data_IF_633148627522
#
_entry.id   IF_633148627522
#
_cell.length_a   1.000
_cell.length_b   1.000
_cell.length_c   1.000
_cell.angle_alpha   90.00
_cell.angle_beta   90.00
_cell.angle_gamma   90.00
#
_symmetry.space_group_name_H-M   'P 1'
#
loop_
_entity.id
_entity.type
_entity.pdbx_description
1 polymer ?
#
# COMPACT_ATOMS: atom_id res chain seq x y z
N UNK A 1 15.89 -0.98 -10.96
CA UNK A 1 16.25 -1.70 -12.75
C UNK A 1 16.12 -3.28 -12.17
N UNK A 2 14.98 -4.28 -12.03
CA UNK A 2 15.50 -5.61 -11.73
C UNK A 2 15.41 -6.57 -13.10
N UNK A 3 17.21 -6.85 -13.10
CA UNK A 3 17.23 -7.72 -13.79
C UNK A 3 16.43 -8.80 -14.02
N UNK A 4 15.70 -9.17 -14.85
CA UNK A 4 15.37 -10.03 -15.54
C UNK A 4 16.16 -11.58 -16.01
N UNK A 5 15.70 -12.90 -14.74
CA UNK A 5 16.79 -13.84 -15.56
C UNK A 5 15.79 -13.84 -16.83
N UNK A 6 16.65 -14.10 -17.55
CA UNK A 6 16.72 -14.56 -19.16
C UNK A 6 15.86 -15.97 -18.83
N UNK A 7 14.83 -15.63 -19.45
CA UNK A 7 13.63 -17.25 -19.65
C UNK A 7 13.82 -17.82 -20.42
N UNK A 8 14.39 -19.30 -20.20
CA UNK A 8 14.56 -20.29 -21.45
C UNK A 8 14.04 -20.94 -22.21
N UNK A 9 14.59 -20.56 -23.28
CA UNK A 9 13.73 -20.65 -24.62
C UNK A 9 12.56 -22.20 -24.77
N UNK A 10 11.27 -22.03 -25.11
CA UNK A 10 9.89 -22.25 -24.72
C UNK A 10 9.32 -22.30 -23.21
N UNK A 11 9.95 -21.64 -22.29
CA UNK A 11 8.88 -21.34 -21.17
C UNK A 11 8.35 -20.42 -20.96
N UNK A 12 7.97 -19.72 -22.12
CA UNK A 12 7.41 -17.73 -22.47
C UNK A 12 6.20 -18.36 -22.59
N UNK A 13 5.67 -18.92 -22.80
CA UNK A 13 4.08 -19.07 -22.59
C UNK A 13 3.71 -20.02 -21.43
N UNK A 14 4.64 -20.11 -20.06
CA UNK A 14 4.34 -20.47 -19.22
C UNK A 14 4.10 -19.51 -18.23
N UNK A 15 4.91 -18.37 -18.51
CA UNK A 15 4.41 -17.24 -17.47
C UNK A 15 3.47 -16.37 -17.68
N UNK A 16 2.92 -15.80 -17.11
CA UNK A 16 1.47 -14.85 -16.79
C UNK A 16 2.35 -13.27 -17.79
N UNK A 17 1.95 -12.59 -18.71
CA UNK A 17 2.00 -11.71 -19.27
C UNK A 17 2.64 -10.65 -18.15
N UNK A 18 3.06 -9.94 -18.77
CA UNK A 18 3.94 -8.55 -17.35
C UNK A 18 2.81 -7.77 -17.08
N UNK A 19 2.82 -7.90 -15.44
CA UNK A 19 1.44 -7.05 -14.95
C UNK A 19 0.11 -8.14 -15.14
N UNK A 20 -0.16 -8.84 -15.21
CA UNK A 20 -0.98 -10.02 -15.44
C UNK A 20 -0.94 -11.24 -14.45
N UNK A 21 -2.11 -11.31 -13.61
CA UNK A 21 -2.10 -12.92 -12.60
C UNK A 21 -3.10 -14.29 -13.67
N UNK A 22 -2.23 -14.80 -13.66
CA UNK A 22 -2.61 -16.18 -14.20
C UNK A 22 -4.43 -16.96 -13.47
N UNK A 23 -4.76 -17.19 -14.49
CA UNK A 23 -6.32 -17.31 -13.62
C UNK A 23 -6.88 -19.27 -13.48
N UNK A 24 -7.22 -19.46 -12.70
CA UNK A 24 -7.97 -20.96 -12.74
C UNK A 24 -7.84 -22.01 -13.68
N UNK A 25 -8.56 -21.19 -14.98
CA UNK A 25 -8.24 -21.48 -16.10
C UNK A 25 -7.11 -21.82 -16.70
N UNK A 26 -5.73 -21.73 -16.59
CA UNK A 26 -4.64 -21.27 -16.89
C UNK A 26 -4.55 -20.31 -18.15
N UNK A 27 -5.47 -20.05 -18.51
CA UNK A 27 -5.60 -19.25 -20.38
C UNK A 27 -5.94 -18.20 -20.23
N UNK A 28 -6.60 -17.38 -18.94
CA UNK A 28 -7.30 -16.00 -18.91
C UNK A 28 -6.29 -15.54 -17.70
N UNK A 29 -6.42 -14.08 -17.66
CA UNK A 29 -5.44 -13.33 -16.64
C UNK A 29 -5.97 -11.96 -15.99
N UNK A 30 -5.78 -11.61 -14.77
CA UNK A 30 -6.17 -10.76 -14.21
C UNK A 30 -5.31 -9.45 -14.38
N UNK A 31 -5.34 -8.04 -14.31
CA UNK A 31 -4.98 -7.44 -14.27
C UNK A 31 -5.14 -5.97 -12.87
N UNK A 32 -5.01 -5.41 -12.75
CA UNK A 32 -4.90 -4.75 -10.94
C UNK A 32 -4.19 -3.21 -11.56
N UNK A 33 -5.21 -2.03 -12.16
CA UNK A 33 -4.19 -0.91 -11.98
C UNK A 33 -4.24 -0.03 -11.07
N UNK A 34 -3.01 0.34 -10.61
CA UNK A 34 -2.62 0.43 -9.05
C UNK A 34 -3.47 2.00 -8.89
N UNK A 35 -4.13 2.23 -7.71
CA UNK A 35 -4.63 3.47 -7.59
C UNK A 35 -4.61 4.07 -5.93
N UNK A 36 -3.33 4.58 -5.65
CA UNK A 36 -3.29 5.35 -4.03
C UNK A 36 -4.46 5.52 -3.71
N UNK A 37 -4.54 4.63 -2.31
CA UNK A 37 -6.17 4.68 -1.64
C UNK A 37 -7.24 4.23 -2.11
N UNK A 38 -7.07 3.66 -3.91
CA UNK A 38 -8.48 3.26 -4.37
C UNK A 38 -8.72 5.34 -4.85
N UNK A 39 -7.95 6.09 -4.53
CA UNK A 39 -8.67 7.31 -4.88
C UNK A 39 -8.63 7.62 -6.77
N UNK A 40 -9.46 8.12 -7.55
CA UNK A 40 -9.26 8.18 -8.78
C UNK A 40 -10.23 8.97 -9.50
N UNK A 41 -9.79 10.26 -10.54
CA UNK A 41 -10.56 11.19 -11.44
C UNK A 41 -12.04 10.26 -12.36
N UNK A 42 -13.27 10.98 -12.35
CA UNK A 42 -14.13 10.05 -12.95
C UNK A 42 -13.34 9.89 -14.54
N UNK A 43 -12.76 10.23 -14.77
CA UNK A 43 -11.98 10.05 -16.32
C UNK A 43 -11.20 8.54 -15.80
N UNK A 44 -10.61 8.75 -15.10
CA UNK A 44 -9.58 7.72 -14.78
C UNK A 44 -10.72 6.17 -14.60
N UNK A 45 -11.51 6.47 -13.59
CA UNK A 45 -12.76 5.53 -13.32
C UNK A 45 -13.43 5.44 -15.41
N UNK A 46 -14.28 6.31 -15.71
CA UNK A 46 -14.73 5.49 -17.22
C UNK A 46 -13.63 4.92 -18.08
N UNK A 47 -12.40 5.52 -18.08
CA UNK A 47 -11.20 4.66 -18.79
C UNK A 47 -11.14 3.51 -18.67
N UNK A 48 -11.05 2.88 -17.39
CA UNK A 48 -10.83 1.35 -16.70
C UNK A 48 -12.12 1.15 -17.30
N UNK A 49 -13.64 1.04 -17.13
CA UNK A 49 -14.59 0.95 -17.67
C UNK A 49 -14.41 0.44 -19.00
N UNK A 50 -14.33 1.37 -19.46
CA UNK A 50 -14.14 1.08 -21.22
C UNK A 50 -13.12 0.37 -21.43
N UNK A 51 -11.74 0.21 -20.83
CA UNK A 51 -11.14 -1.01 -21.18
C UNK A 51 -11.59 -2.64 -20.20
N UNK A 52 -12.18 -1.97 -19.21
CA UNK A 52 -13.36 -3.57 -18.74
C UNK A 52 -13.90 -4.06 -19.82
N UNK A 53 -15.44 -3.17 -20.45
CA UNK A 53 -15.60 -3.44 -21.47
C UNK A 53 -15.25 -4.57 -22.88
N UNK A 54 -14.05 -3.80 -23.25
CA UNK A 54 -13.81 -4.46 -23.96
C UNK A 54 -12.74 -5.50 -23.67
N UNK A 55 -11.92 -6.48 -22.68
CA UNK A 55 -10.99 -6.98 -22.31
C UNK A 55 -11.48 -8.06 -21.29
N UNK A 56 -12.37 -7.27 -20.26
CA UNK A 56 -12.84 -8.13 -18.71
C UNK A 56 -13.93 -8.55 -19.17
N UNK A 57 -13.87 -10.15 -18.54
CA UNK A 57 -15.51 -10.80 -18.57
C UNK A 57 -15.90 -10.61 -17.04
N UNK A 58 -15.32 -10.03 -15.86
CA UNK A 58 -15.77 -9.43 -15.09
C UNK A 58 -15.06 -8.75 -14.06
N UNK A 59 -15.30 -7.78 -13.31
CA UNK A 59 -14.85 -6.64 -12.89
C UNK A 59 -15.11 -6.95 -11.13
N UNK A 60 -14.27 -6.71 -10.50
CA UNK A 60 -14.18 -6.78 -8.96
C UNK A 60 -13.67 -5.41 -7.97
N UNK A 61 -13.91 -5.40 -6.97
CA UNK A 61 -13.47 -4.17 -5.81
C UNK A 61 -12.79 -5.44 -4.91
N UNK A 62 -11.67 -4.90 -5.28
CA UNK A 62 -10.58 -5.94 -3.99
C UNK A 62 -10.40 -5.14 -2.36
N UNK A 63 -10.58 -6.00 -1.62
CA UNK A 63 -10.01 -5.22 -0.11
C UNK A 63 -8.64 -4.50 0.29
N UNK A 64 -7.92 -4.10 -0.94
CA UNK A 64 -7.02 -3.28 -1.20
C UNK A 64 -7.52 -2.02 -1.81
N UNK A 65 -8.60 -1.51 -2.07
CA UNK A 65 -9.14 -0.06 -2.75
C UNK A 65 -8.90 -0.02 -4.04
N UNK A 66 -8.45 -1.63 -4.65
CA UNK A 66 -8.28 -1.83 -5.93
C UNK A 66 -9.59 -2.08 -7.17
N UNK A 67 -9.31 -1.48 -7.92
CA UNK A 67 -10.21 -2.14 -9.49
C UNK A 67 -9.44 -3.13 -9.96
N UNK A 68 -10.01 -4.57 -9.85
CA UNK A 68 -9.59 -5.62 -10.71
C UNK A 68 -10.21 -6.36 -11.58
N UNK A 69 -10.13 -6.14 -13.13
CA UNK A 69 -10.37 -6.79 -14.39
C UNK A 69 -10.06 -8.40 -14.44
N UNK A 70 -10.81 -9.03 -14.83
CA UNK A 70 -10.94 -10.14 -14.31
C UNK A 70 -11.10 -11.16 -16.01
N UNK A 71 -10.70 -12.12 -16.07
CA UNK A 71 -10.86 -13.00 -17.42
C UNK A 71 -10.38 -12.18 -18.90
N UNK A 72 -9.00 -11.47 -18.96
CA UNK A 72 -8.65 -11.14 -20.01
C UNK A 72 -7.77 -11.95 -20.51
N UNK A 73 -7.64 -12.35 -22.35
CA UNK A 73 -7.13 -13.27 -22.85
C UNK A 73 -5.69 -13.10 -23.01
N UNK A 74 -4.56 -13.84 -23.18
CA UNK A 74 -2.99 -13.48 -23.54
C UNK A 74 -3.18 -12.44 -24.02
N UNK A 75 -3.46 -11.87 -25.26
CA UNK A 75 -3.09 -11.28 -26.51
C UNK A 75 -3.91 -9.81 -26.46
N UNK A 76 -4.36 -9.56 -25.02
CA UNK A 76 -5.14 -8.47 -24.61
C UNK A 76 -4.95 -7.69 -22.81
N UNK A 77 -3.47 -8.70 -23.32
CA UNK A 77 -3.52 -8.03 -21.79
C UNK A 77 -2.37 -6.81 -21.99
N UNK A 78 -1.24 -6.75 -22.92
CA UNK A 78 -0.64 -5.51 -23.25
C UNK A 78 -1.25 -4.39 -23.40
N UNK A 79 -2.33 -4.76 -24.84
CA UNK A 79 -3.39 -3.37 -25.81
C UNK A 79 -4.23 -2.83 -24.45
N UNK A 80 -4.58 -4.05 -22.88
CA UNK A 80 -5.44 -3.30 -22.05
C UNK A 80 -4.45 -2.21 -21.31
N UNK A 81 -3.15 -2.44 -21.37
CA UNK A 81 -2.60 -1.69 -20.26
C UNK A 81 -2.15 -0.23 -20.94
N UNK A 82 -1.96 -0.31 -22.55
CA UNK A 82 -1.72 0.88 -23.04
C UNK A 82 -3.10 1.33 -23.20
N UNK A 83 -4.34 1.02 -23.25
CA UNK A 83 -5.50 2.15 -23.36
C UNK A 83 -5.66 2.49 -22.07
N UNK A 84 -5.04 2.18 -21.23
CA UNK A 84 -5.12 1.95 -19.70
C UNK A 84 -4.19 3.30 -19.37
N UNK A 85 -3.22 3.87 -20.55
CA UNK A 85 -2.33 4.60 -20.14
C UNK A 85 -1.11 4.22 -18.93
N UNK A 86 -1.00 3.17 -19.08
CA UNK A 86 -0.24 3.19 -17.59
C UNK A 86 1.03 1.85 -17.90
N UNK A 87 1.67 1.95 -17.14
CA UNK A 87 2.83 0.76 -17.32
C UNK A 87 2.41 -0.84 -16.73
N UNK A 88 2.62 -1.93 -17.06
CA UNK A 88 2.09 -2.86 -16.32
C UNK A 88 2.62 -3.13 -15.24
N UNK A 89 1.87 -3.25 -13.87
CA UNK A 89 2.30 -3.49 -12.75
C UNK A 89 1.95 -4.39 -12.48
N UNK A 90 2.83 -5.79 -11.88
CA UNK A 90 2.38 -6.89 -10.85
C UNK A 90 3.25 -6.44 -9.88
N UNK A 91 1.49 -6.81 -8.80
CA UNK A 91 2.00 -6.43 -7.50
C UNK A 91 2.21 -8.02 -6.73
N UNK A 92 2.01 -9.22 -7.46
CA UNK A 92 1.59 -10.17 -6.93
C UNK A 92 3.06 -10.99 -6.24
N UNK A 93 3.41 -11.11 -5.31
CA UNK A 93 4.65 -12.58 -5.00
C UNK A 93 4.89 -11.58 -3.70
N UNK A 94 6.23 -12.35 -3.01
CA UNK A 94 6.81 -11.43 -1.67
C UNK A 94 7.19 -9.99 -1.52
N UNK A 95 6.43 -9.02 -1.90
CA UNK A 95 6.46 -7.37 -1.64
C UNK A 95 5.06 -6.91 -0.99
N UNK A 96 5.57 -5.69 -0.85
CA UNK A 96 4.64 -4.61 -0.25
C UNK A 96 3.67 -4.29 -1.50
N UNK A 97 2.55 -4.15 -0.83
CA UNK A 97 0.90 -4.03 -1.60
C UNK A 97 0.34 -2.58 -1.44
N UNK A 98 -0.32 -2.07 -2.52
CA UNK A 98 -0.55 -0.94 -2.63
C UNK A 98 -1.36 -0.23 -0.79
N UNK A 99 -0.66 0.52 -0.47
CA UNK A 99 -1.51 1.02 0.99
C UNK A 99 -2.60 1.31 0.78
N UNK A 100 -3.82 0.85 1.79
CA UNK A 100 -5.12 0.84 1.87
C UNK A 100 -4.70 2.86 2.83
N UNK A 101 -6.07 3.61 2.06
CA UNK A 101 -6.27 4.80 3.21
C UNK A 101 -7.47 5.54 3.18
N UNK A 102 -7.44 6.30 3.90
CA UNK A 102 -9.62 6.60 3.90
C UNK A 102 -9.60 8.15 3.66
N UNK A 103 -10.97 8.49 3.29
CA UNK A 103 -10.30 10.24 2.62
C UNK A 103 -9.84 10.80 3.63
N UNK A 104 -9.90 10.82 5.10
CA UNK A 104 -8.53 11.96 5.90
C UNK A 104 -9.39 13.14 6.24
N UNK A 105 -8.53 14.39 6.74
CA UNK A 105 -9.24 15.23 6.95
C UNK A 105 -9.59 15.99 5.38
N UNK A 106 -9.14 15.90 4.13
CA UNK A 106 -9.61 16.44 2.85
C UNK A 106 -11.00 16.27 2.76
N UNK A 107 -11.73 15.24 2.82
CA UNK A 107 -13.20 14.96 2.95
C UNK A 107 -13.97 14.28 4.26
N UNK A 108 -12.97 14.03 5.35
CA UNK A 108 -14.35 12.99 5.87
C UNK A 108 -14.47 13.97 7.28
N UNK A 109 -15.30 14.57 7.77
CA UNK A 109 -15.66 15.19 8.78
C UNK A 109 -15.80 14.70 10.79
N UNK A 110 -15.25 13.13 10.32
CA UNK A 110 -14.76 12.49 11.47
C UNK A 110 -12.99 12.65 11.57
N UNK A 111 -12.08 12.86 10.68
CA UNK A 111 -10.81 12.44 10.44
C UNK A 111 -10.28 13.70 11.50
N UNK A 112 -9.13 12.93 12.03
CA UNK A 112 -8.28 13.78 13.07
C UNK A 112 -7.04 14.10 12.56
N UNK A 113 -6.92 13.44 11.53
CA UNK A 113 -5.09 13.50 10.72
C UNK A 113 -5.27 13.25 9.61
N UNK A 114 -3.97 13.50 8.90
CA UNK A 114 -4.04 13.57 7.42
C UNK A 114 -3.72 12.42 6.89
N UNK A 115 -4.57 11.01 6.50
CA UNK A 115 -5.05 9.66 6.31
C UNK A 115 -4.06 9.68 4.21
N UNK A 116 -4.15 10.40 3.91
CA UNK A 116 -4.33 10.86 2.47
C UNK A 116 -2.54 10.73 1.70
N UNK A 117 -1.82 11.76 2.38
CA UNK A 117 -0.92 12.55 2.52
C UNK A 117 0.18 11.81 3.09
N UNK A 118 -0.03 10.86 4.61
CA UNK A 118 0.81 10.27 4.86
C UNK A 118 0.77 8.71 3.86
N UNK A 119 -0.60 8.49 3.30
CA UNK A 119 -0.49 7.16 2.76
C UNK A 119 0.07 7.14 1.47
N UNK A 120 -0.46 8.45 0.89
CA UNK A 120 0.54 8.55 -0.47
C UNK A 120 2.16 8.58 -0.55
N UNK A 121 2.72 9.16 0.43
CA UNK A 121 4.07 8.92 0.42
C UNK A 121 4.33 7.39 1.13
N UNK A 122 4.14 6.72 1.69
CA UNK A 122 4.14 5.77 2.08
C UNK A 122 3.94 4.26 0.81
N UNK A 123 2.53 4.67 -0.38
CA UNK A 123 2.48 4.21 -1.24
C UNK A 123 3.41 4.33 -2.48
N UNK A 124 4.21 5.65 -2.34
CA UNK A 124 5.02 6.08 -3.70
C UNK A 124 6.34 5.47 -3.46
N UNK A 125 7.32 5.21 -2.09
CA UNK A 125 8.00 4.42 -1.74
C UNK A 125 8.58 3.20 -1.74
N UNK A 126 6.88 2.58 -1.33
CA UNK A 126 7.30 1.34 -0.44
C UNK A 126 6.95 0.24 -1.50
N UNK A 127 5.44 0.68 -2.49
CA UNK A 127 5.07 -0.21 -3.32
C UNK A 127 6.05 -0.82 -4.23
N UNK A 128 5.11 -2.13 -4.46
CA UNK A 128 6.67 -3.04 -5.14
C UNK A 128 8.09 -3.23 -4.60
N UNK A 129 8.08 -3.05 -3.48
CA UNK A 129 9.45 -3.26 -2.65
C UNK A 129 9.48 -4.78 -2.16
N UNK A 130 10.93 -5.27 -2.97
CA UNK A 130 10.54 -7.02 -2.86
C UNK A 130 10.58 -6.86 -0.90
N UNK A 131 10.03 -8.01 -0.33
CA UNK A 131 10.36 -8.37 0.94
C UNK A 131 9.95 -9.86 1.15
N UNK A 132 10.46 -10.28 2.90
CA UNK A 132 10.47 -11.89 2.61
C UNK A 132 8.68 -12.39 2.51
N UNK A 133 7.84 -11.61 2.28
CA UNK A 133 6.46 -12.22 1.75
C UNK A 133 5.48 -10.97 2.02
N UNK A 134 4.74 -10.95 1.19
CA UNK A 134 3.59 -10.19 1.29
C UNK A 134 3.15 -9.42 2.07
N UNK A 135 3.14 -7.89 2.17
CA UNK A 135 3.10 -6.96 3.10
C UNK A 135 2.46 -5.80 2.84
N UNK A 136 1.25 -5.59 3.36
CA UNK A 136 0.09 -4.86 3.07
C UNK A 136 -0.20 -3.71 5.07
N UNK A 137 -0.06 -2.63 3.87
CA UNK A 137 -0.40 -1.06 5.17
C UNK A 137 -1.82 -0.84 5.34
N UNK A 138 -1.99 0.07 5.86
CA UNK A 138 -3.14 1.16 6.02
C UNK A 138 -2.93 2.00 6.98
N UNK A 139 -3.54 3.42 6.62
CA UNK A 139 -3.61 4.65 7.43
C UNK A 139 -5.35 4.67 7.27
N UNK A 140 -5.39 4.76 9.00
CA UNK A 140 -6.77 5.49 8.96
C UNK A 140 -6.59 7.00 9.99
N UNK A 141 -7.53 8.15 9.24
CA UNK A 141 -7.07 9.27 10.07
C UNK A 141 -7.67 9.36 11.16
N UNK A 142 -8.38 8.11 11.92
CA UNK A 142 -8.76 8.70 12.86
C UNK A 142 -9.51 7.48 13.66
N UNK A 143 -9.63 7.27 15.31
CA UNK A 143 -9.69 5.70 15.70
C UNK A 143 -10.73 4.96 15.29
N UNK A 144 -11.91 5.35 14.55
CA UNK A 144 -12.91 4.64 13.67
C UNK A 144 -12.40 3.53 13.05
N UNK A 145 -11.13 3.72 12.56
CA UNK A 145 -10.07 2.62 12.01
C UNK A 145 -10.85 2.44 9.91
N UNK A 146 -11.27 3.09 9.79
CA UNK A 146 -12.73 2.22 8.36
C UNK A 146 -11.67 1.59 7.44
N UNK A 147 -10.25 1.97 7.06
CA UNK A 147 -9.23 0.62 6.48
C UNK A 147 -9.02 -0.26 7.15
N UNK A 148 -9.63 -0.45 8.56
CA UNK A 148 -8.84 -1.47 9.90
C UNK A 148 -7.34 -2.05 9.59
N UNK A 149 -6.51 -0.92 10.10
CA UNK A 149 -5.38 -0.86 10.62
C UNK A 149 -4.80 -2.18 11.35
N UNK A 150 -5.63 -2.09 12.27
CA UNK A 150 -5.25 -3.67 13.16
C UNK A 150 -5.51 -4.84 12.52
N UNK A 151 -5.13 -5.34 11.09
CA UNK A 151 -5.27 -6.39 10.85
C UNK A 151 -4.50 -6.53 9.19
N UNK A 152 -3.95 -5.64 9.44
CA UNK A 152 -2.33 -5.20 8.66
C UNK A 152 -1.33 -5.63 9.10
N UNK A 153 -0.06 -5.99 8.44
CA UNK A 153 1.35 -5.83 8.62
C UNK A 153 1.86 -4.55 9.29
N UNK A 154 1.58 -3.65 8.82
CA UNK A 154 1.85 -2.26 9.78
C UNK A 154 0.13 -1.36 9.28
N UNK A 155 -0.24 -0.50 10.60
CA UNK A 155 -1.07 -0.01 10.60
C UNK A 155 -0.73 1.29 11.24
N UNK A 156 -1.43 2.31 10.88
CA UNK A 156 -1.33 3.65 11.37
C UNK A 156 -3.08 4.33 11.58
N UNK A 157 -3.12 4.92 12.84
CA UNK A 157 -4.08 5.38 13.41
C UNK A 157 -4.05 7.21 13.53
N UNK A 158 -4.36 8.07 12.87
CA UNK A 158 -4.26 9.50 13.43
C UNK A 158 -5.32 9.65 14.90
N UNK A 159 -4.77 10.00 15.77
CA UNK A 159 -4.90 10.53 16.96
C UNK A 159 -5.41 11.67 16.85
N UNK A 160 -4.74 12.89 16.84
CA UNK A 160 -5.00 14.54 16.78
C UNK A 160 -3.97 14.92 15.81
N UNK A 161 -4.68 15.92 15.11
CA UNK A 161 -3.88 16.66 14.43
C UNK A 161 -2.52 16.03 13.57
N UNK A 162 -1.09 16.37 13.79
CA UNK A 162 -0.01 15.67 14.28
C UNK A 162 0.49 14.17 14.50
N UNK A 163 -0.43 13.60 15.27
CA UNK A 163 -0.14 12.78 16.26
C UNK A 163 -0.86 11.80 15.77
N UNK A 164 -0.03 10.32 15.80
CA UNK A 164 -0.71 9.05 15.23
C UNK A 164 0.18 7.95 16.21
N UNK A 165 -0.36 6.62 15.80
CA UNK A 165 0.15 5.75 16.49
C UNK A 165 0.34 4.74 15.63
N UNK A 166 1.04 3.34 15.38
CA UNK A 166 1.31 2.71 14.58
C UNK A 166 1.27 0.86 15.31
N UNK A 167 0.93 0.23 14.35
CA UNK A 167 0.22 -0.88 15.07
C UNK A 167 1.45 -1.99 14.37
N UNK A 168 1.51 -3.07 14.60
CA UNK A 168 2.68 -4.16 14.23
C UNK A 168 1.96 -4.75 13.85
N UNK A 169 2.25 -6.32 12.67
CA UNK A 169 2.28 -7.57 12.94
C UNK A 169 0.71 -8.03 12.60
N UNK A 170 -0.46 -7.75 11.93
CA UNK A 170 -1.87 -7.86 12.23
C UNK A 170 -1.68 -8.63 10.82
N UNK A 171 -2.81 -9.00 10.87
CA UNK A 171 -3.44 -10.47 9.58
C UNK A 171 -4.80 -10.36 9.88
N UNK A 172 -5.92 -10.04 8.51
CA UNK A 172 -7.15 -10.38 8.24
C UNK A 172 -7.02 -11.95 7.09
N UNK A 173 -5.92 -12.59 7.50
CA UNK A 173 -6.00 -13.75 6.81
C UNK A 173 -6.25 -14.86 7.21
N UNK A 174 -5.81 -16.04 6.90
CA UNK A 174 -6.19 -17.14 7.15
C UNK A 174 -6.30 -18.21 8.63
N UNK A 175 -4.91 -17.30 9.27
CA UNK A 175 -4.38 -16.62 10.44
C UNK A 175 -5.03 -15.66 11.04
N UNK A 176 -5.69 -15.55 11.16
CA UNK A 176 -6.22 -13.89 11.79
C UNK A 176 -5.71 -13.65 13.14
N UNK A 177 -4.90 -12.52 12.89
CA UNK A 177 -4.22 -11.87 13.95
C UNK A 177 -4.39 -10.17 14.41
N UNK A 178 -4.58 -10.03 15.59
CA UNK A 178 -4.54 -7.96 15.50
C UNK A 178 -3.39 -7.19 15.74
N UNK A 179 -2.85 -6.57 14.77
CA UNK A 179 -1.55 -5.79 15.54
C UNK A 179 -1.55 -5.74 16.68
N UNK A 180 -0.30 -5.52 17.43
CA UNK A 180 -0.06 -5.01 18.48
C UNK A 180 0.17 -3.49 18.34
N UNK A 181 -0.23 -2.60 19.72
CA UNK A 181 0.52 -1.56 19.08
C UNK A 181 2.25 -1.30 19.29
N UNK A 182 2.64 -0.53 18.36
CA UNK A 182 3.95 -0.88 18.47
C UNK A 182 4.32 0.68 19.29
N UNK A 183 3.88 1.96 19.02
CA UNK A 183 4.33 3.32 19.37
C UNK A 183 2.96 3.97 19.40
N UNK A 184 3.09 5.48 20.24
CA UNK A 184 1.66 5.90 19.90
C UNK A 184 2.49 7.43 20.15
N UNK A 185 1.77 8.83 19.93
CA UNK A 185 1.94 9.83 19.76
C UNK A 185 3.37 10.43 18.87
N UNK A 186 3.10 9.61 18.07
CA UNK A 186 4.47 9.93 16.93
C UNK A 186 4.22 11.39 15.79
N UNK A 187 5.15 12.00 15.45
CA UNK A 187 4.42 12.56 13.97
C UNK A 187 4.29 12.09 12.76
N UNK A 188 3.82 12.67 11.58
CA UNK A 188 4.09 12.57 10.29
C UNK A 188 5.47 11.56 9.90
N UNK A 189 6.42 12.93 10.35
CA UNK A 189 7.68 12.58 9.80
C UNK A 189 8.23 10.76 10.24
N UNK A 190 7.91 10.87 11.67
CA UNK A 190 8.06 9.84 12.75
C UNK A 190 7.59 8.55 11.92
N UNK A 191 6.57 8.89 11.92
CA UNK A 191 5.66 7.64 11.15
C UNK A 191 6.76 7.25 10.30
N UNK A 192 6.88 7.82 9.23
CA UNK A 192 7.37 7.35 8.00
C UNK A 192 8.88 6.83 8.18
N UNK A 193 9.47 7.57 9.12
CA UNK A 193 10.83 7.60 9.53
C UNK A 193 11.36 5.54 10.41
N UNK A 194 9.94 5.39 11.00
CA UNK A 194 9.73 4.79 11.71
C UNK A 194 9.08 3.16 10.59
N UNK A 195 8.10 3.68 9.54
CA UNK A 195 7.78 2.23 9.03
C UNK A 195 8.61 1.69 7.83
N UNK A 196 9.79 2.69 7.67
CA UNK A 196 11.03 2.59 6.68
C UNK A 196 12.14 1.91 7.43
N UNK A 197 12.39 1.79 8.77
CA UNK A 197 13.33 1.48 9.55
C UNK A 197 12.34 -0.20 9.74
N UNK A 198 11.07 -0.02 10.10
CA UNK A 198 10.37 -1.27 10.16
C UNK A 198 10.34 -2.41 9.42
N UNK A 199 10.40 -1.68 8.38
CA UNK A 199 10.00 -2.35 6.80
C UNK A 199 11.38 -3.36 6.53
N UNK A 200 12.74 -2.03 6.54
CA UNK A 200 14.30 -2.65 6.58
C UNK A 200 14.59 -3.91 7.01
N UNK A 201 13.96 -3.65 9.03
CA UNK A 201 14.25 -4.46 10.11
C UNK A 201 13.58 -6.07 9.75
N UNK A 202 12.48 -5.60 8.88
CA UNK A 202 11.86 -7.04 8.72
C UNK A 202 12.43 -7.99 8.15
N UNK A 203 12.76 -7.04 6.54
CA UNK A 203 13.54 -7.77 5.51
C UNK A 203 14.79 -8.59 5.51
N UNK A 204 15.52 -8.01 6.42
CA UNK A 204 16.37 -8.28 7.05
C UNK A 204 17.05 -9.60 8.20
N UNK A 205 15.60 -9.62 8.84
CA UNK A 205 15.46 -10.57 10.14
C UNK A 205 14.32 -11.45 10.31
N UNK A 206 13.66 -11.60 9.11
CA UNK A 206 12.38 -12.73 8.79
C UNK A 206 13.37 -13.65 7.94
N UNK A 207 12.66 -14.93 8.37
CA UNK A 207 12.81 -16.38 7.63
C UNK A 207 12.31 -16.02 6.64
N UNK A 208 12.87 -16.72 5.18
CA UNK A 208 11.88 -17.11 3.78
C UNK A 208 10.95 -16.75 3.76
N UNK A 209 9.90 -16.40 3.51
CA UNK A 209 8.47 -16.48 3.47
C UNK A 209 7.36 -16.48 4.57
N UNK A 210 8.37 -15.50 5.30
CA UNK A 210 7.90 -15.80 7.04
C UNK A 210 7.19 -14.43 7.10
N UNK A 211 5.71 -14.53 7.34
CA UNK A 211 4.73 -13.54 6.98
C UNK A 211 5.15 -12.49 8.78
N UNK A 212 4.87 -11.09 8.94
CA UNK A 212 5.06 -10.44 9.70
C UNK A 212 4.09 -10.79 11.00
N UNK A 213 2.94 -11.42 11.00
CA UNK A 213 2.22 -11.59 11.79
C UNK A 213 2.51 -12.59 12.81
N UNK A 214 3.68 -13.38 12.04
CA UNK A 214 4.59 -14.93 12.31
C UNK A 214 6.01 -14.56 13.08
N UNK A 215 6.53 -13.15 12.57
CA UNK A 215 7.91 -12.62 12.64
C UNK A 215 7.58 -11.98 13.59
N UNK A 216 6.25 -11.21 14.39
CA UNK A 216 6.52 -10.54 15.53
C UNK A 216 6.46 -11.29 16.92
N UNK A 217 5.64 -11.96 17.00
CA UNK A 217 5.92 -13.42 18.26
C UNK A 217 7.08 -14.10 18.17
N UNK A 218 7.88 -14.31 16.98
CA UNK A 218 8.94 -15.14 17.44
C UNK A 218 10.00 -13.98 17.84
N UNK A 219 10.27 -12.78 16.95
CA UNK A 219 11.42 -11.61 17.59
C UNK A 219 10.94 -11.64 19.05
N UNK A 220 9.82 -11.29 18.49
CA UNK A 220 9.13 -10.49 20.42
C UNK A 220 9.39 -8.91 20.09
N UNK A 221 7.96 -8.34 20.59
CA UNK A 221 7.47 -7.11 20.44
C UNK A 221 8.51 -5.98 20.67
N UNK A 222 9.08 -6.01 21.94
CA UNK A 222 10.16 -5.31 22.92
C UNK A 222 11.56 -5.27 21.86
N UNK A 223 11.84 -6.04 21.75
CA UNK A 223 13.07 -6.43 21.05
C UNK A 223 12.81 -5.66 19.48
N UNK A 224 11.80 -6.03 19.21
CA UNK A 224 11.34 -5.30 17.72
C UNK A 224 11.71 -3.64 18.24
N UNK A 225 10.82 -2.53 18.78
CA UNK A 225 10.65 -1.34 19.49
C UNK A 225 12.09 -1.01 19.71
N UNK A 226 12.87 -1.74 20.14
CA UNK A 226 14.45 -1.94 20.96
C UNK A 226 15.46 -1.40 19.46
N UNK A 227 15.03 -2.11 18.54
CA UNK A 227 16.08 -2.13 17.42
C UNK A 227 15.90 -1.06 16.05
N UNK A 228 13.82 -0.96 15.84
CA UNK A 228 13.78 0.01 15.25
C UNK A 228 13.43 1.53 15.75
N UNK A 229 13.16 1.73 17.13
CA UNK A 229 13.09 3.14 17.88
C UNK A 229 14.34 3.79 18.03
N UNK A 230 15.03 2.79 18.90
CA UNK A 230 16.37 2.87 19.21
C UNK A 230 16.78 4.55 19.92
N UNK A 231 17.78 5.22 19.78
CA UNK A 231 17.12 6.30 20.44
C UNK A 231 16.28 6.94 19.10
N UNK A 232 15.26 8.12 18.79
CA UNK A 232 14.57 8.52 17.98
C UNK A 232 15.26 10.03 16.70
N UNK A 233 16.10 10.21 17.63
CA UNK A 233 16.81 10.90 16.56
C UNK A 233 17.74 10.19 15.50
N UNK A 234 17.73 9.08 15.76
CA UNK A 234 19.21 8.62 14.44
C UNK A 234 17.95 7.87 13.55
N UNK A 235 16.19 8.30 13.51
CA UNK A 235 15.50 7.57 12.86
C UNK A 235 16.01 8.65 11.40
N UNK A 236 16.01 7.43 10.08
CA UNK A 236 16.37 7.80 8.66
C UNK A 236 15.77 9.06 8.72
N UNK A 237 16.25 10.07 7.88
CA UNK A 237 15.72 11.29 7.52
C UNK A 237 15.04 11.89 6.76
N UNK A 238 13.61 11.05 6.91
CA UNK A 238 13.05 10.62 5.84
C UNK A 238 11.38 11.36 5.86
N UNK A 239 11.11 12.06 5.11
CA UNK A 239 11.56 12.75 4.04
C UNK A 239 12.23 13.31 3.83
N UNK A 240 13.65 13.56 3.14
CA UNK A 240 14.55 14.85 2.97
C UNK A 240 13.19 16.29 2.15
N UNK A 241 13.73 17.40 2.74
CA UNK A 241 12.86 17.71 1.85
C UNK A 241 12.75 18.07 0.06
N UNK A 242 13.73 17.68 -0.48
CA UNK A 242 13.74 16.81 -1.81
C UNK A 242 12.61 15.49 -1.88
N UNK A 243 12.58 14.84 -1.27
CA UNK A 243 11.67 13.73 -1.69
C UNK A 243 10.52 14.37 -0.93
N UNK A 244 9.96 14.94 -0.14
CA UNK A 244 8.49 15.25 0.33
C UNK A 244 8.00 16.90 -0.32
N UNK A 245 9.03 17.42 -1.73
CA UNK A 245 8.71 18.28 -2.54
C UNK A 245 8.54 17.33 -3.83
N UNK A 246 9.23 15.98 -4.03
CA UNK A 246 9.33 15.42 -4.90
C UNK A 246 7.63 14.45 -4.57
N UNK A 247 7.36 13.93 -3.68
CA UNK A 247 6.58 13.23 -3.17
C UNK A 247 5.15 13.90 -2.85
N UNK A 248 5.22 15.06 -2.48
CA UNK A 248 4.25 15.96 -2.64
C UNK A 248 2.78 15.43 -3.48
N UNK A 249 2.05 15.52 -3.00
CA UNK A 249 0.77 15.33 -4.06
C UNK A 249 0.37 16.47 -4.88
N UNK A 250 0.62 16.27 -5.93
CA UNK A 250 0.12 17.55 -7.44
C UNK A 250 -1.09 16.97 -7.56
N UNK A 251 -1.93 18.23 -7.40
CA UNK A 251 -3.28 17.80 -7.89
C UNK A 251 -3.12 16.82 -9.56
N UNK A 252 -3.79 16.06 -9.93
CA UNK A 252 -4.13 15.63 -11.51
C UNK A 252 -3.03 14.52 -11.22
N UNK A 253 -1.90 13.88 -10.43
CA UNK A 253 -1.18 13.32 -10.82
C UNK A 253 -1.39 12.01 -10.28
N UNK A 254 -1.65 11.84 -9.29
CA UNK A 254 -1.64 10.28 -8.14
C UNK A 254 -3.04 11.06 -7.30
N UNK A 255 -3.95 11.88 -7.02
CA UNK A 255 -4.77 12.00 -6.22
C UNK A 255 -5.84 13.47 -7.20
N UNK A 256 -7.03 12.89 -7.42
CA UNK A 256 -7.73 13.66 -8.51
C UNK A 256 -7.91 14.96 -7.88
N UNK A 257 -7.42 15.23 -6.71
CA UNK A 257 -7.84 16.64 -6.02
C UNK A 257 -6.28 17.39 -5.56
N UNK A 258 -7.13 19.15 -5.05
CA UNK A 258 -5.81 19.57 -4.19
C UNK A 258 -6.31 19.36 -2.86
N UNK A 259 -5.21 18.12 -2.05
CA UNK A 259 -5.84 17.66 -0.88
C UNK A 259 -4.74 18.50 0.35
N UNK A 260 -5.68 19.10 0.61
CA UNK A 260 -4.71 20.28 2.16
C UNK A 260 -4.55 19.62 2.64
N UNK A 261 -2.85 19.29 2.99
CA UNK A 261 -2.23 18.36 3.49
C UNK A 261 -1.82 19.37 4.83
N UNK A 262 -2.17 19.25 5.83
CA UNK A 262 -2.22 19.90 7.11
C UNK A 262 -2.59 20.97 7.17
N UNK A 263 -4.00 20.90 8.54
CA UNK A 263 -4.56 22.43 8.94
C UNK A 263 -5.48 21.79 10.28
N UNK A 264 -5.81 23.11 11.02
CA UNK A 264 -6.49 22.46 12.30
C UNK A 264 -7.36 21.84 12.06
N UNK A 265 -7.81 20.71 12.70
CA UNK A 265 -9.09 19.95 13.14
C UNK A 265 -10.03 20.42 13.41
N UNK A 266 -11.15 20.75 13.51
CA UNK A 266 -12.26 21.22 14.17
C UNK A 266 -13.07 20.09 15.09
N UNK A 267 -12.83 18.74 15.17
CA UNK A 267 -13.61 18.03 15.25
C UNK A 267 -13.14 17.40 16.88
N UNK A 268 -13.93 18.10 17.87
CA UNK A 268 -14.01 17.50 18.92
C UNK A 268 -14.03 16.00 18.93
N UNK A 269 -12.95 15.72 19.50
CA UNK A 269 -12.86 14.08 19.91
C UNK A 269 -14.10 13.63 21.32
N UNK A 270 -14.94 12.94 21.37
CA UNK A 270 -15.63 12.33 22.28
C UNK A 270 -14.93 12.07 23.46
#
# INVERSE_FOLDING_TARGET
MSDQVPIPPGFADMLAPRGANKQRDKKTFAIVPHHPGGFMSPDQLMRIAEVAKKYAKAVNVTSGQQIMLIGLERENVEKAWQELGREPEGLLGPRCRGVRFCPGIAFCKRATSDSIGLGTLLDKKFRGMDMPNKVKMSIAGCYLSCTAPAIRDIGVIGLDEDRYRILIGGAGGHAPRLADLFIEGVTRKQVLAIVDRALHYYKDNAHPGERMHEFVPRVGLDRIRQEVLGEMKDLPPWPTPEEEARHQVRPGELLPLEVQTGGETSCPMP
#
